data_IF_245596771190
#
_entry.id   IF_245596771190
#
_cell.length_a   1.000
_cell.length_b   1.000
_cell.length_c   1.000
_cell.angle_alpha   90.00
_cell.angle_beta   90.00
_cell.angle_gamma   90.00
#
_symmetry.space_group_name_H-M   'P 1'
#
loop_
_entity.id
_entity.type
_entity.pdbx_description
1 polymer ?
#
# COMPACT_ATOMS: atom_id res chain seq x y z
N UNK A 1 -16.78 24.76 8.21
CA UNK A 1 -17.24 23.26 8.75
C UNK A 1 -17.46 23.24 9.97
N UNK A 2 -18.17 23.81 10.86
CA UNK A 2 -18.55 23.52 12.59
C UNK A 2 -18.30 22.26 12.76
N UNK A 3 -17.87 21.81 13.62
CA UNK A 3 -17.55 19.72 13.92
C UNK A 3 -17.77 19.31 15.47
N UNK A 4 -18.55 19.30 16.07
CA UNK A 4 -18.66 18.60 17.67
C UNK A 4 -18.15 17.08 17.50
N UNK A 5 -17.82 16.57 18.30
CA UNK A 5 -17.39 15.25 18.27
C UNK A 5 -17.67 14.94 20.02
N UNK A 6 -18.01 13.46 20.02
CA UNK A 6 -18.31 12.99 21.47
C UNK A 6 -17.62 11.27 21.18
N UNK A 7 -16.66 11.56 22.15
CA UNK A 7 -16.03 10.49 22.40
C UNK A 7 -16.62 9.10 23.62
N UNK A 8 -16.71 7.98 23.23
CA UNK A 8 -17.03 6.87 24.21
C UNK A 8 -16.08 7.01 25.52
N UNK A 9 -16.45 7.75 26.22
CA UNK A 9 -15.64 7.33 28.03
C UNK A 9 -15.42 5.69 28.22
N UNK A 10 -14.90 5.06 27.30
CA UNK A 10 -14.19 3.71 27.79
C UNK A 10 -13.09 3.62 28.62
N UNK A 11 -12.29 4.40 28.22
CA UNK A 11 -10.88 4.24 28.48
C UNK A 11 -10.50 5.90 29.75
N UNK A 12 -9.77 6.05 30.68
CA UNK A 12 -9.58 6.99 31.50
C UNK A 12 -8.52 7.75 30.73
N UNK A 13 -9.01 9.41 30.26
CA UNK A 13 -8.01 9.98 28.94
C UNK A 13 -6.73 10.26 29.85
N UNK A 14 -6.94 10.38 31.43
CA UNK A 14 -6.37 11.02 32.33
C UNK A 14 -4.72 10.00 32.13
N UNK A 15 -4.77 8.60 31.76
CA UNK A 15 -3.73 7.56 31.54
C UNK A 15 -3.39 7.28 30.74
N UNK A 16 -3.70 7.89 29.50
CA UNK A 16 -3.70 7.09 28.17
C UNK A 16 -1.89 7.98 28.10
N UNK A 17 -1.17 7.11 27.67
CA UNK A 17 0.30 7.04 26.85
C UNK A 17 1.19 7.64 28.17
N UNK A 18 0.55 7.43 29.39
CA UNK A 18 1.63 8.07 30.60
C UNK A 18 2.72 7.40 31.39
N UNK A 19 2.52 6.11 30.11
CA UNK A 19 3.73 5.34 30.33
C UNK A 19 4.77 4.93 29.47
N UNK A 20 5.44 5.43 29.56
CA UNK A 20 6.96 5.88 28.59
C UNK A 20 7.61 4.04 28.41
N UNK A 21 7.51 3.55 29.71
CA UNK A 21 8.03 2.10 29.85
C UNK A 21 7.09 0.98 29.52
N UNK A 22 7.39 -0.04 28.78
CA UNK A 22 6.56 -1.15 28.72
C UNK A 22 5.92 -2.02 29.80
N UNK A 23 4.68 -1.88 29.89
CA UNK A 23 4.31 -2.78 31.13
C UNK A 23 3.87 -4.29 30.66
N UNK A 24 4.49 -4.96 31.89
CA UNK A 24 4.21 -6.18 31.73
C UNK A 24 3.05 -6.61 30.75
N UNK A 25 2.88 -7.67 30.25
CA UNK A 25 1.55 -8.56 29.34
C UNK A 25 0.30 -8.80 30.43
N UNK A 26 -0.80 -8.68 30.13
CA UNK A 26 -1.97 -9.18 30.50
C UNK A 26 -1.69 -9.99 31.20
N UNK A 27 -1.69 -10.88 32.31
CA UNK A 27 -2.03 -12.28 32.83
C UNK A 27 -3.14 -12.81 31.56
N UNK A 28 -2.44 -14.25 31.58
CA UNK A 28 -3.78 -14.98 30.94
C UNK A 28 -4.75 -14.99 31.46
N UNK A 29 -6.23 -15.10 30.62
CA UNK A 29 -7.39 -15.50 30.87
C UNK A 29 -7.90 -13.56 31.05
N UNK A 30 -7.26 -12.33 31.07
CA UNK A 30 -7.29 -11.31 31.23
C UNK A 30 -8.66 -11.11 30.13
N UNK A 31 -8.34 -11.22 29.38
CA UNK A 31 -9.02 -10.80 28.10
C UNK A 31 -10.25 -11.93 28.06
N UNK A 32 -11.37 -10.91 28.30
CA UNK A 32 -12.35 -11.75 28.07
C UNK A 32 -13.33 -12.05 26.81
N UNK A 33 -14.42 -12.69 26.70
CA UNK A 33 -15.51 -12.30 25.56
C UNK A 33 -16.45 -11.25 25.35
N UNK A 34 -16.30 -10.58 24.38
CA UNK A 34 -16.72 -9.63 23.78
C UNK A 34 -15.91 -8.14 24.32
N UNK A 35 -14.89 -8.16 24.70
CA UNK A 35 -13.76 -7.49 25.04
C UNK A 35 -13.74 -6.44 23.49
N UNK A 36 -13.85 -5.25 24.15
CA UNK A 36 -13.19 -4.44 22.69
C UNK A 36 -11.89 -4.11 22.91
N UNK A 37 -11.18 -3.93 21.87
CA UNK A 37 -9.56 -4.14 21.69
C UNK A 37 -8.93 -2.95 20.53
N UNK A 38 -8.31 -2.68 20.11
CA UNK A 38 -7.37 -2.02 19.30
C UNK A 38 -5.90 -2.48 19.18
N UNK A 39 -5.81 -3.14 18.22
CA UNK A 39 -4.74 -3.44 17.30
C UNK A 39 -3.62 -2.54 16.65
N UNK A 40 -2.71 -2.34 17.37
CA UNK A 40 -1.61 -0.68 16.57
C UNK A 40 -0.47 -2.60 16.03
N UNK A 41 0.00 -2.38 15.07
CA UNK A 41 1.16 -2.72 14.16
C UNK A 41 1.94 -2.10 13.49
N UNK A 42 3.23 -1.52 13.01
CA UNK A 42 4.03 -0.81 12.43
C UNK A 42 3.57 -1.86 10.66
N UNK A 43 3.69 -1.50 9.72
CA UNK A 43 3.85 -2.11 8.56
C UNK A 43 5.29 -1.81 8.08
N UNK A 44 5.99 -2.60 7.40
CA UNK A 44 7.59 -2.73 7.83
C UNK A 44 7.92 -2.81 6.42
N UNK A 45 7.11 -3.85 5.52
CA UNK A 45 7.34 -4.44 3.69
C UNK A 45 6.05 -4.51 3.21
N UNK A 46 5.86 -4.67 2.23
CA UNK A 46 4.66 -5.12 1.21
C UNK A 46 5.53 -5.97 -0.22
N UNK A 47 5.29 -6.76 -0.09
CA UNK A 47 5.67 -7.91 -1.31
C UNK A 47 7.46 -7.91 -0.88
N UNK A 48 7.67 -8.05 0.04
CA UNK A 48 9.24 -8.19 0.35
C UNK A 48 9.96 -7.20 0.20
N UNK A 49 9.65 -5.78 -0.30
CA UNK A 49 10.44 -3.99 -0.33
C UNK A 49 9.93 -3.45 1.29
N UNK A 50 10.99 -2.85 1.19
CA UNK A 50 11.07 -1.62 2.48
C UNK A 50 9.93 -1.47 2.74
N UNK A 51 8.78 -1.17 3.45
CA UNK A 51 7.92 0.25 3.96
C UNK A 51 7.71 0.65 5.38
N UNK A 52 7.30 2.08 5.33
CA UNK A 52 6.53 2.40 6.63
C UNK A 52 5.15 2.79 6.67
N UNK A 53 4.12 2.56 7.66
CA UNK A 53 2.70 3.12 8.12
C UNK A 53 2.08 1.82 8.96
N UNK A 54 1.08 2.03 9.26
CA UNK A 54 0.45 1.62 10.53
C UNK A 54 -0.81 0.73 10.04
N UNK A 55 -0.94 -0.62 10.28
CA UNK A 55 -2.04 -1.22 10.63
C UNK A 55 -2.58 -0.72 12.06
N UNK A 56 -3.76 -0.45 12.04
CA UNK A 56 -4.76 0.02 12.91
C UNK A 56 -5.96 -1.09 13.00
N UNK A 57 -6.41 -1.65 13.43
CA UNK A 57 -7.58 -2.26 13.97
C UNK A 57 -8.20 -2.37 15.23
N UNK A 58 -9.44 -2.12 15.02
CA UNK A 58 -10.62 -2.25 16.41
C UNK A 58 -11.54 -2.84 16.25
N UNK A 59 -12.07 -3.88 17.37
CA UNK A 59 -13.04 -4.67 17.17
C UNK A 59 -13.76 -4.82 18.65
N UNK A 60 -14.09 -6.42 18.68
CA UNK A 60 -14.63 -7.26 19.61
C UNK A 60 -13.66 -8.60 19.14
N UNK A 61 -13.32 -9.16 20.47
CA UNK A 61 -13.08 -10.50 20.85
C UNK A 61 -14.27 -11.37 20.76
N UNK A 62 -14.51 -12.06 20.35
CA UNK A 62 -15.86 -12.71 20.69
C UNK A 62 -15.87 -13.81 21.24
N UNK A 63 -14.26 -14.63 20.92
CA UNK A 63 -13.70 -15.99 21.89
C UNK A 63 -15.49 -16.76 23.11
N UNK A 64 -15.89 -17.17 22.40
CA UNK A 64 -17.31 -17.93 22.64
C UNK A 64 -17.01 -19.35 22.95
N UNK A 65 -17.54 -19.88 23.98
CA UNK A 65 -17.20 -22.04 24.02
C UNK A 65 -18.02 -22.59 23.80
N UNK A 66 -18.76 -21.57 22.73
CA UNK A 66 -19.84 -23.16 21.45
C UNK A 66 -19.35 -22.42 20.24
N UNK A 67 -19.26 -23.75 19.52
CA UNK A 67 -18.35 -24.07 18.48
C UNK A 67 -18.81 -23.96 17.15
N UNK A 68 -20.46 -23.50 16.95
CA UNK A 68 -20.44 -22.96 15.88
C UNK A 68 -20.27 -21.78 14.87
N UNK A 69 -19.73 -20.87 16.01
CA UNK A 69 -18.65 -19.57 15.28
C UNK A 69 -18.02 -19.90 14.78
N UNK A 70 -16.73 -20.44 14.07
CA UNK A 70 -15.10 -20.74 14.02
C UNK A 70 -14.32 -19.37 14.04
N UNK A 71 -15.14 -17.97 14.34
CA UNK A 71 -14.32 -17.07 13.90
C UNK A 71 -14.82 -16.63 15.53
N UNK A 72 -12.93 -15.76 16.04
CA UNK A 72 -12.41 -15.71 17.48
C UNK A 72 -13.04 -13.83 17.26
N UNK A 73 -12.96 -12.78 16.45
CA UNK A 73 -13.06 -11.65 16.48
C UNK A 73 -13.56 -10.98 15.51
N UNK A 74 -14.33 -9.77 16.01
CA UNK A 74 -14.80 -9.11 14.55
C UNK A 74 -14.08 -7.91 14.36
N UNK A 75 -13.31 -7.27 13.90
CA UNK A 75 -12.45 -6.08 13.47
C UNK A 75 -13.13 -4.69 11.93
N UNK A 76 -12.66 -3.83 12.06
CA UNK A 76 -12.35 -2.94 11.47
C UNK A 76 -11.17 -2.59 11.48
N UNK A 77 -10.60 -1.92 9.96
CA UNK A 77 -9.01 -2.69 9.77
C UNK A 77 -8.33 -1.22 8.77
N UNK A 78 -7.77 -0.27 9.10
CA UNK A 78 -6.98 0.17 8.33
C UNK A 78 -5.44 -0.11 7.97
N UNK A 79 -4.73 -0.17 6.90
CA UNK A 79 -3.85 -0.07 6.49
C UNK A 79 -3.17 1.30 5.95
N UNK A 80 -2.52 2.39 6.49
CA UNK A 80 -1.88 3.46 6.30
C UNK A 80 -0.29 2.82 5.83
N UNK A 81 -0.11 3.61 4.84
CA UNK A 81 1.26 2.73 3.70
C UNK A 81 1.85 4.35 3.37
N UNK A 82 3.07 3.87 3.38
CA UNK A 82 4.17 4.74 3.61
C UNK A 82 5.20 4.11 3.31
N UNK A 83 6.05 4.95 2.08
CA UNK A 83 7.49 4.73 1.22
C UNK A 83 8.69 5.17 2.69
N UNK A 84 9.25 4.52 2.30
CA UNK A 84 10.31 4.09 3.83
C UNK A 84 11.03 5.88 4.23
N UNK A 85 10.75 6.84 3.50
CA UNK A 85 11.42 8.26 4.07
C UNK A 85 10.30 8.92 4.74
N UNK A 86 8.67 8.34 4.43
CA UNK A 86 7.56 8.56 5.21
C UNK A 86 6.98 9.41 4.40
N UNK A 87 6.80 9.58 3.23
CA UNK A 87 6.24 9.97 2.36
C UNK A 87 4.80 9.09 2.26
N UNK A 88 3.44 9.69 2.37
CA UNK A 88 2.13 8.88 2.07
C UNK A 88 1.94 8.44 0.44
N UNK A 89 1.68 7.25 0.82
CA UNK A 89 1.32 6.26 -0.54
C UNK A 89 -0.18 6.67 -0.58
N UNK A 90 -1.07 5.98 0.77
CA UNK A 90 -2.23 5.76 0.09
C UNK A 90 -2.32 4.99 1.73
N UNK A 91 -3.67 3.95 1.96
CA UNK A 91 -4.05 3.04 2.71
C UNK A 91 -5.24 2.19 2.03
N UNK A 92 -5.57 0.91 2.91
CA UNK A 92 -6.53 0.25 2.88
C UNK A 92 -7.62 -0.12 3.52
N UNK A 93 -8.64 0.31 3.48
CA UNK A 93 -9.91 0.02 4.57
C UNK A 93 -10.70 -1.17 4.64
N UNK A 94 -10.95 -2.02 5.35
CA UNK A 94 -11.92 -3.40 5.33
C UNK A 94 -12.05 -3.79 6.75
N UNK A 95 -12.96 -5.24 6.50
CA UNK A 95 -12.66 -5.98 8.35
C UNK A 95 -12.27 -7.10 8.02
N UNK A 96 -12.33 -7.67 9.18
CA UNK A 96 -11.81 -9.03 9.35
C UNK A 96 -12.92 -9.49 10.24
N UNK A 97 -12.66 -11.18 9.73
CA UNK A 97 -13.12 -12.03 11.18
C UNK A 97 -12.17 -12.93 10.93
N UNK A 98 -11.49 -13.20 12.04
CA UNK A 98 -10.03 -13.82 12.56
C UNK A 98 -11.02 -15.20 12.98
N UNK A 99 -9.45 -15.92 12.89
CA UNK A 99 -9.58 -17.32 13.10
C UNK A 99 -10.63 -18.19 12.05
N UNK A 100 -10.33 -19.62 12.45
CA UNK A 100 -11.19 -20.69 10.93
C UNK A 100 -10.38 -20.11 9.45
N UNK A 101 -11.26 -20.98 8.24
CA UNK A 101 -10.51 -20.63 7.38
C UNK A 101 -10.96 -19.56 6.46
N UNK A 102 -10.01 -19.10 5.53
CA UNK A 102 -10.09 -18.37 4.62
C UNK A 102 -11.10 -18.71 3.57
N UNK A 103 -11.46 -17.33 2.84
CA UNK A 103 -12.94 -17.11 2.63
C UNK A 103 -12.40 -18.04 0.99
N UNK A 104 -13.59 -18.73 0.80
CA UNK A 104 -12.73 -19.35 -0.93
C UNK A 104 -12.38 -18.26 -1.78
N UNK A 105 -11.35 -18.24 -2.38
CA UNK A 105 -10.76 -17.67 -3.80
C UNK A 105 -9.89 -16.39 -2.66
N UNK A 106 -9.76 -16.57 -1.40
CA UNK A 106 -8.82 -15.63 -0.76
C UNK A 106 -7.14 -16.76 -0.84
N UNK A 107 -6.33 -15.67 -0.74
CA UNK A 107 -5.32 -16.38 -0.40
C UNK A 107 -5.05 -17.18 0.90
N UNK A 108 -4.32 -18.69 0.83
CA UNK A 108 -4.15 -19.49 1.79
C UNK A 108 -3.87 -19.47 3.01
N UNK A 109 -4.61 -18.93 4.52
CA UNK A 109 -4.70 -18.78 5.55
C UNK A 109 -5.46 -19.00 5.83
N UNK A 110 -5.66 -17.98 7.27
CA UNK A 110 -6.71 -18.04 8.32
C UNK A 110 -7.31 -16.10 8.50
N UNK A 111 -8.91 -16.47 8.76
CA UNK A 111 -9.69 -15.55 8.78
C UNK A 111 -10.22 -15.04 7.71
N UNK A 112 -11.63 -14.35 7.23
CA UNK A 112 -12.52 -13.51 6.63
C UNK A 112 -11.64 -12.33 5.99
N UNK A 113 -10.70 -11.52 5.18
CA UNK A 113 -10.30 -10.24 5.33
C UNK A 113 -11.30 -10.08 4.34
N UNK A 114 -11.66 -8.91 4.20
CA UNK A 114 -12.81 -8.23 3.23
C UNK A 114 -12.10 -6.50 2.89
N UNK A 115 -11.61 -6.15 1.91
CA UNK A 115 -10.83 -4.84 1.78
C UNK A 115 -11.82 -4.14 0.47
N UNK A 116 -12.74 -3.01 1.15
CA UNK A 116 -13.78 -2.38 0.31
C UNK A 116 -13.47 -1.17 -0.60
N UNK A 117 -12.12 -0.70 -0.22
CA UNK A 117 -11.65 1.00 -0.52
C UNK A 117 -10.31 1.09 -0.20
N UNK A 118 -9.51 1.87 -1.01
CA UNK A 118 -8.26 2.42 -0.59
C UNK A 118 -7.88 3.90 -0.75
N UNK A 119 -7.01 4.55 -0.83
CA UNK A 119 -7.34 5.91 -0.68
C UNK A 119 -5.55 6.45 -1.15
N UNK A 120 -5.01 7.31 -1.72
CA UNK A 120 -3.65 7.61 -2.32
C UNK A 120 -4.15 6.57 -3.82
N UNK A 121 -2.65 5.87 -3.35
CA UNK A 121 -2.09 5.17 -4.73
C UNK A 121 -3.63 4.39 -5.18
N UNK A 122 -4.41 3.65 -4.00
CA UNK A 122 -5.43 2.74 -3.93
C UNK A 122 -6.56 2.93 -3.78
N UNK A 123 -7.03 4.20 -4.39
CA UNK A 123 -8.66 4.39 -4.99
C UNK A 123 -8.83 3.91 -5.80
N UNK A 124 -10.07 3.19 -5.30
CA UNK A 124 -10.61 2.02 -5.88
C UNK A 124 -10.31 0.37 -5.91
N UNK A 125 -9.79 0.26 -5.47
CA UNK A 125 -8.61 -1.00 -4.90
C UNK A 125 -10.39 -1.83 -3.74
N UNK A 126 -10.20 -2.46 -3.90
CA UNK A 126 -10.99 -3.95 -2.94
C UNK A 126 -10.56 -5.35 -3.15
N UNK A 127 -11.58 -6.23 -2.60
CA UNK A 127 -10.92 -7.72 -2.80
C UNK A 127 -11.08 -8.12 -1.01
N UNK A 128 -9.94 -9.13 -1.29
CA UNK A 128 -10.25 -9.90 0.03
C UNK A 128 -8.93 -10.85 0.34
N UNK A 129 -8.45 -11.25 1.68
CA UNK A 129 -7.31 -11.45 2.39
C UNK A 129 -7.13 -12.55 3.38
N UNK A 130 -6.12 -12.92 3.76
CA UNK A 130 -6.15 -14.33 4.46
C UNK A 130 -4.68 -13.64 5.41
N UNK A 131 -4.79 -14.02 6.87
CA UNK A 131 -3.72 -13.99 7.91
C UNK A 131 -2.60 -15.39 6.91
N UNK A 132 -1.32 -14.71 6.84
CA UNK A 132 -1.08 -16.39 6.56
C UNK A 132 0.38 -16.99 7.32
N UNK A 133 0.18 -15.55 8.31
CA UNK A 133 1.41 -15.90 9.62
C UNK A 133 0.95 -16.52 11.13
N UNK A 134 1.71 -16.60 12.00
CA UNK A 134 1.82 -16.15 13.48
C UNK A 134 1.30 -15.09 13.92
N UNK A 135 0.22 -15.12 14.99
CA UNK A 135 -0.50 -13.64 15.14
C UNK A 135 -0.22 -13.81 16.90
N UNK A 136 1.05 -13.60 17.27
CA UNK A 136 1.52 -13.57 18.58
C UNK A 136 1.13 -12.10 18.83
N UNK A 137 0.61 -11.27 19.56
CA UNK A 137 0.18 -10.20 19.95
C UNK A 137 0.77 -9.92 21.13
N UNK A 138 0.97 -8.70 21.66
CA UNK A 138 1.63 -8.26 22.84
C UNK A 138 0.48 -7.52 23.62
N UNK A 139 -0.08 -8.36 24.25
CA UNK A 139 -1.14 -7.91 24.52
C UNK A 139 -0.85 -6.43 26.26
N UNK A 140 -0.98 -5.27 25.66
CA UNK A 140 -0.83 -4.15 27.18
C UNK A 140 -2.32 -3.20 27.39
N UNK A 141 -2.31 -2.74 28.37
CA UNK A 141 -3.26 -1.43 28.37
C UNK A 141 -3.44 -0.28 27.67
N UNK A 142 -4.15 0.75 27.42
CA UNK A 142 -3.91 2.36 27.12
C UNK A 142 -2.44 2.95 27.98
N UNK A 143 -2.27 2.81 29.19
CA UNK A 143 -1.20 3.37 29.88
C UNK A 143 -0.05 3.19 29.33
N UNK A 144 0.00 2.35 28.09
CA UNK A 144 1.30 2.18 27.68
C UNK A 144 1.57 3.34 26.58
N UNK A 145 2.55 3.63 26.49
CA UNK A 145 2.94 4.08 25.00
C UNK A 145 2.66 3.40 23.76
N UNK A 146 1.92 3.58 22.97
CA UNK A 146 1.95 2.97 21.43
C UNK A 146 3.54 2.86 21.36
N UNK A 147 4.33 3.84 21.40
CA UNK A 147 5.64 3.60 20.58
C UNK A 147 6.66 2.53 21.17
N UNK A 148 6.54 2.07 22.26
CA UNK A 148 6.76 1.04 22.67
C UNK A 148 6.60 -0.29 22.20
N UNK A 149 5.49 -0.66 21.24
CA UNK A 149 5.41 -1.72 20.58
C UNK A 149 6.56 -2.06 19.59
N UNK A 150 7.53 -0.89 19.47
CA UNK A 150 8.46 -1.59 18.60
C UNK A 150 9.78 -1.61 19.11
N UNK A 151 9.68 -1.86 20.73
CA UNK A 151 10.90 -2.29 21.24
C UNK A 151 10.38 -3.69 22.06
N UNK A 152 8.98 -3.52 22.21
CA UNK A 152 8.35 -5.04 22.39
C UNK A 152 7.29 -5.54 21.94
N UNK A 153 7.35 -6.45 20.86
CA UNK A 153 6.42 -7.37 20.01
C UNK A 153 6.96 -8.48 20.09
N UNK A 154 5.66 -9.57 20.34
CA UNK A 154 6.06 -10.83 20.34
C UNK A 154 5.56 -11.45 19.51
N UNK A 155 5.81 -10.77 17.87
CA UNK A 155 5.87 -11.64 16.64
C UNK A 155 5.46 -10.46 15.65
N UNK A 156 5.49 -11.28 14.29
CA UNK A 156 4.83 -10.48 13.31
C UNK A 156 3.38 -10.73 12.53
N UNK A 157 2.67 -9.86 12.29
CA UNK A 157 1.11 -10.29 11.35
C UNK A 157 1.54 -10.06 10.10
N UNK A 158 1.54 -11.22 9.59
CA UNK A 158 1.93 -11.45 7.88
C UNK A 158 0.58 -11.91 7.29
N UNK A 159 0.06 -10.60 6.48
CA UNK A 159 -1.21 -10.56 5.27
C UNK A 159 -0.94 -10.40 3.96
N UNK A 160 -1.97 -12.02 3.60
CA UNK A 160 -1.61 -12.08 2.20
C UNK A 160 -2.85 -11.35 1.37
N UNK A 161 -3.03 -10.00 0.59
CA UNK A 161 -4.11 -9.46 -0.02
C UNK A 161 -4.44 -9.98 -1.77
N UNK A 162 -5.95 -10.66 -2.15
CA UNK A 162 -5.74 -10.42 -3.45
C UNK A 162 -6.73 -9.42 -3.81
N UNK A 163 -5.90 -8.72 -4.66
CA UNK A 163 -6.85 -6.72 -4.45
C UNK A 163 -7.44 -7.48 -6.29
N UNK A 164 -8.52 -6.34 -6.34
CA UNK A 164 -9.27 -6.28 -7.50
C UNK A 164 -9.59 -4.96 -7.55
N UNK A 165 -10.67 -4.30 -8.79
CA UNK A 165 -10.16 -2.80 -8.53
C UNK A 165 -9.24 -2.00 -9.24
N UNK A 166 -7.98 -2.52 -9.59
CA UNK A 166 -6.81 -1.78 -9.47
C UNK A 166 -6.85 -1.14 -10.73
N UNK A 167 -7.23 0.35 -11.06
CA UNK A 167 -6.25 0.85 -11.91
C UNK A 167 -4.98 0.49 -12.24
N UNK A 168 -4.74 0.05 -13.12
CA UNK A 168 -2.92 -0.43 -13.23
C UNK A 168 -2.86 0.69 -14.20
N UNK A 169 -1.64 1.26 -14.12
CA UNK A 169 -0.84 2.04 -15.09
C UNK A 169 -0.96 1.07 -16.59
N UNK A 170 -0.63 2.23 -17.47
CA UNK A 170 -1.15 1.16 -19.12
C UNK A 170 0.03 2.51 -19.57
N UNK A 171 1.35 1.88 -19.90
CA UNK A 171 2.50 2.45 -21.03
C UNK A 171 1.59 2.53 -22.34
N UNK A 172 1.85 3.96 -22.96
CA UNK A 172 1.16 4.32 -24.52
C UNK A 172 2.11 4.23 -25.42
N UNK A 173 3.00 4.66 -24.59
CA UNK A 173 3.81 5.27 -25.81
C UNK A 173 5.39 5.22 -24.86
N UNK A 174 6.44 4.91 -26.23
CA UNK A 174 7.62 5.48 -25.46
C UNK A 174 8.85 6.04 -26.25
N UNK A 175 9.56 7.29 -25.89
CA UNK A 175 9.89 8.45 -26.58
C UNK A 175 11.64 8.36 -26.42
N UNK A 176 11.94 8.27 -27.14
CA UNK A 176 13.57 9.05 -27.01
C UNK A 176 13.85 10.28 -26.46
N UNK A 177 14.46 10.20 -25.12
CA UNK A 177 14.38 11.47 -24.57
C UNK A 177 15.26 12.62 -24.77
N UNK A 178 16.12 12.53 -26.51
CA UNK A 178 16.92 13.32 -27.06
C UNK A 178 16.09 13.89 -28.35
N UNK A 179 14.78 13.47 -28.13
CA UNK A 179 14.27 14.33 -29.22
C UNK A 179 12.52 14.19 -29.07
N UNK A 180 12.44 13.20 -28.78
CA UNK A 180 10.99 12.97 -28.38
C UNK A 180 10.38 12.39 -29.73
N UNK A 181 10.85 11.63 -30.49
CA UNK A 181 10.31 10.79 -31.05
C UNK A 181 10.02 9.23 -30.87
N UNK A 182 8.95 8.77 -31.54
CA UNK A 182 8.63 6.99 -30.47
C UNK A 182 9.73 6.33 -30.67
N UNK A 183 9.91 5.60 -29.77
CA UNK A 183 10.89 3.99 -29.95
C UNK A 183 10.36 2.85 -30.83
N UNK A 184 10.58 2.94 -31.77
CA UNK A 184 10.21 1.71 -32.70
C UNK A 184 11.20 0.68 -33.93
N UNK A 185 10.49 0.14 -34.28
CA UNK A 185 11.37 -1.13 -35.06
C UNK A 185 12.44 -0.67 -36.03
N UNK A 186 12.42 1.06 -36.43
CA UNK A 186 12.81 1.82 -37.58
C UNK A 186 13.77 2.53 -36.67
N UNK A 187 13.52 3.26 -35.29
CA UNK A 187 14.29 4.13 -34.31
C UNK A 187 14.71 3.10 -33.04
N UNK A 188 15.40 1.96 -33.12
CA UNK A 188 14.89 1.19 -31.91
C UNK A 188 15.67 2.24 -30.53
N UNK A 189 15.68 1.66 -29.45
CA UNK A 189 16.11 2.07 -27.86
C UNK A 189 17.52 1.79 -27.61
N UNK A 190 18.42 2.82 -27.40
CA UNK A 190 19.93 1.77 -27.18
C UNK A 190 19.92 1.75 -25.71
N UNK A 191 20.57 0.17 -25.66
CA UNK A 191 20.62 0.23 -23.44
C UNK A 191 21.94 1.57 -23.18
N UNK A 192 20.90 1.76 -21.57
CA UNK A 192 21.36 3.26 -21.23
C UNK A 192 21.38 4.28 -21.99
N UNK A 193 20.11 4.08 -22.60
CA UNK A 193 19.14 5.25 -22.84
C UNK A 193 18.47 5.62 -21.98
N UNK A 194 18.23 7.07 -21.66
CA UNK A 194 16.98 7.76 -21.24
C UNK A 194 15.46 7.75 -22.41
N UNK A 195 14.66 7.38 -21.86
CA UNK A 195 13.40 6.75 -22.64
C UNK A 195 12.41 7.88 -21.40
N UNK A 196 11.64 8.58 -22.33
CA UNK A 196 10.04 8.84 -22.08
C UNK A 196 9.03 8.22 -22.17
N UNK A 197 8.62 7.94 -21.10
CA UNK A 197 7.13 6.99 -21.10
C UNK A 197 6.40 7.56 -21.01
N UNK A 198 4.82 7.82 -22.25
CA UNK A 198 3.36 8.04 -21.36
C UNK A 198 2.26 7.24 -20.86
N UNK A 199 2.11 7.61 -20.03
CA UNK A 199 1.36 6.75 -19.34
C UNK A 199 0.08 6.97 -19.04
N UNK A 200 -0.44 6.01 -19.18
CA UNK A 200 -2.19 6.26 -18.37
C UNK A 200 -2.04 6.04 -16.97
N UNK A 201 -3.00 6.78 -16.26
CA UNK A 201 -3.32 6.25 -14.67
C UNK A 201 -4.21 7.14 -14.54
N UNK A 202 -4.37 7.17 -13.29
CA UNK A 202 -5.06 7.40 -12.27
C UNK A 202 -4.16 7.96 -10.61
N UNK A 203 -3.41 8.30 -11.09
CA UNK A 203 -2.48 8.51 -9.94
C UNK A 203 -2.10 9.94 -9.49
N UNK A 204 -2.14 10.36 -8.11
CA UNK A 204 -1.96 11.28 -7.67
C UNK A 204 -1.02 11.95 -7.36
N UNK A 205 -1.02 13.70 -7.70
CA UNK A 205 0.05 14.36 -7.55
C UNK A 205 0.26 15.27 -6.37
N UNK A 206 1.28 16.48 -6.42
CA UNK A 206 2.00 17.22 -5.94
C UNK A 206 2.50 18.44 -6.49
N UNK A 207 1.23 19.35 -6.34
CA UNK A 207 0.35 19.80 -5.72
C UNK A 207 -0.82 18.90 -6.37
N UNK A 208 -1.99 18.52 -5.99
CA UNK A 208 -3.34 17.87 -6.17
C UNK A 208 -4.13 18.40 -7.72
N UNK A 209 -4.12 17.61 -8.18
CA UNK A 209 -4.50 18.07 -9.73
C UNK A 209 -5.86 18.67 -9.43
N UNK A 210 -6.33 19.49 -9.97
CA UNK A 210 -7.90 20.25 -9.26
C UNK A 210 -9.17 19.64 -10.34
N UNK A 211 -10.04 19.11 -9.64
CA UNK A 211 -10.83 18.50 -10.80
C UNK A 211 -11.26 19.16 -12.10
N UNK A 212 -10.97 18.64 -12.87
CA UNK A 212 -11.43 19.57 -14.39
C UNK A 212 -10.30 20.07 -14.90
N UNK A 213 -9.40 20.42 -14.31
CA UNK A 213 -7.97 20.79 -15.29
C UNK A 213 -7.08 19.71 -15.33
N UNK A 214 -6.02 20.35 -15.82
CA UNK A 214 -4.85 19.86 -16.39
C UNK A 214 -3.48 20.07 -15.85
N UNK A 215 -2.52 19.39 -16.16
CA UNK A 215 -1.19 19.62 -15.55
C UNK A 215 -0.73 20.46 -16.22
N UNK A 216 0.31 21.67 -15.42
CA UNK A 216 0.22 22.70 -16.11
C UNK A 216 2.08 22.48 -16.22
N UNK A 217 2.20 23.39 -17.12
CA UNK A 217 3.65 23.17 -18.05
C UNK A 217 4.97 23.28 -17.13
N UNK A 218 4.97 24.11 -15.98
CA UNK A 218 5.40 24.64 -15.13
C UNK A 218 4.79 25.12 -13.70
N UNK A 219 5.22 24.53 -12.33
CA UNK A 219 5.84 23.22 -12.06
C UNK A 219 5.20 22.26 -12.46
N UNK A 220 6.47 21.34 -13.11
CA UNK A 220 5.72 20.29 -13.21
C UNK A 220 5.00 19.16 -11.83
N UNK A 221 4.06 18.76 -12.18
CA UNK A 221 3.12 18.47 -10.83
C UNK A 221 4.11 16.65 -10.74
N UNK A 222 4.83 16.78 -9.48
CA UNK A 222 5.61 15.35 -9.53
C UNK A 222 4.63 14.37 -9.02
N UNK A 223 5.15 12.90 -8.96
CA UNK A 223 3.60 11.78 -8.61
C UNK A 223 4.21 11.96 -6.59
N UNK A 224 3.04 11.78 -5.90
CA UNK A 224 2.88 11.56 -4.66
C UNK A 224 3.45 10.83 -4.12
N UNK A 225 4.14 9.39 -4.57
CA UNK A 225 4.21 7.93 -4.14
C UNK A 225 5.36 7.88 -5.02
N UNK A 226 5.61 6.52 -4.71
CA UNK A 226 6.83 6.19 -5.55
C UNK A 226 6.53 5.15 -6.56
N UNK A 227 7.55 5.02 -8.15
CA UNK A 227 7.25 4.28 -8.77
C UNK A 227 8.62 3.63 -9.22
N UNK A 228 8.41 2.76 -9.47
CA UNK A 228 9.24 1.62 -10.19
C UNK A 228 9.47 1.31 -11.22
N UNK A 229 10.34 1.39 -12.11
CA UNK A 229 10.13 0.61 -13.02
C UNK A 229 11.80 -0.43 -13.69
N UNK A 230 11.09 -1.53 -14.37
CA UNK A 230 11.68 -2.61 -14.88
C UNK A 230 11.86 -2.78 -16.69
N UNK A 231 13.15 -3.72 -16.90
CA UNK A 231 12.91 -3.84 -18.24
C UNK A 231 13.30 -5.84 -18.21
N UNK A 232 12.42 -6.37 -18.85
CA UNK A 232 12.53 -7.76 -18.67
C UNK A 232 13.10 -8.29 -17.27
N UNK A 233 12.25 -7.82 -16.04
CA UNK A 233 12.71 -7.96 -14.72
C UNK A 233 13.67 -7.24 -14.20
N UNK A 234 14.94 -6.51 -14.77
CA UNK A 234 16.29 -5.84 -14.13
C UNK A 234 15.44 -3.95 -14.13
N UNK A 235 16.29 -3.87 -12.72
CA UNK A 235 15.74 -2.71 -12.42
C UNK A 235 15.97 -1.34 -13.61
N UNK A 236 15.38 -0.69 -14.01
CA UNK A 236 15.34 0.32 -14.89
C UNK A 236 15.46 1.68 -13.80
N UNK A 237 16.08 2.45 -13.57
CA UNK A 237 16.51 3.79 -13.26
C UNK A 237 15.41 4.57 -13.52
N UNK A 238 14.15 5.51 -12.70
CA UNK A 238 13.14 6.16 -12.54
C UNK A 238 13.85 7.56 -12.47
N UNK A 239 14.37 8.33 -13.44
CA UNK A 239 15.06 9.85 -13.32
C UNK A 239 13.36 10.46 -13.01
N UNK A 240 12.40 10.50 -13.12
CA UNK A 240 11.42 11.83 -13.25
C UNK A 240 10.27 10.75 -13.31
N UNK A 241 9.01 11.47 -12.91
CA UNK A 241 7.58 11.10 -12.78
C UNK A 241 6.73 12.05 -12.41
N UNK A 242 5.88 13.21 -13.36
CA UNK A 242 5.49 13.60 -13.38
C UNK A 242 3.86 13.90 -14.59
N UNK A 243 3.07 14.87 -13.79
CA UNK A 243 2.24 14.88 -14.70
C UNK A 243 2.23 15.24 -16.38
N UNK A 244 2.01 14.83 -17.10
CA UNK A 244 2.02 14.92 -18.26
C UNK A 244 1.37 16.69 -18.79
N UNK A 245 2.07 18.10 -18.83
CA UNK A 245 1.33 19.22 -19.36
C UNK A 245 0.45 19.03 -20.20
N UNK A 246 -0.52 20.14 -20.28
CA UNK A 246 -1.93 19.93 -21.16
C UNK A 246 -2.78 18.95 -20.74
N UNK A 247 -2.64 17.63 -20.27
CA UNK A 247 -3.56 16.54 -20.03
C UNK A 247 -4.10 16.26 -18.62
N UNK A 248 -5.09 15.41 -18.26
CA UNK A 248 -5.27 15.28 -17.27
C UNK A 248 -4.62 13.90 -16.16
N UNK A 249 -5.18 12.79 -17.44
CA UNK A 249 -4.58 11.24 -16.95
C UNK A 249 -3.64 11.16 -17.50
N UNK A 250 -2.46 11.36 -18.20
CA UNK A 250 -1.39 11.41 -18.88
C UNK A 250 -0.44 11.24 -17.57
N UNK A 251 0.85 10.62 -17.86
CA UNK A 251 2.25 10.71 -16.62
C UNK A 251 3.08 10.57 -18.10
N UNK A 252 4.05 11.51 -17.10
CA UNK A 252 5.68 11.27 -17.85
C UNK A 252 6.61 10.53 -17.09
N UNK A 253 6.87 9.18 -17.42
CA UNK A 253 8.24 8.83 -16.95
C UNK A 253 8.79 8.90 -17.33
N UNK A 254 10.30 9.44 -16.75
CA UNK A 254 11.48 9.46 -17.46
C UNK A 254 12.51 7.77 -17.02
N UNK A 255 12.75 6.99 -17.82
CA UNK A 255 13.54 5.89 -17.55
C UNK A 255 14.76 5.38 -18.38
N UNK A 256 16.06 5.65 -17.48
CA UNK A 256 17.00 4.84 -17.56
C UNK A 256 17.28 3.18 -18.11
N UNK A 257 17.35 2.86 -19.25
CA UNK A 257 17.15 1.52 -19.88
C UNK A 257 18.29 0.82 -19.29
N UNK A 258 18.01 -0.50 -18.35
CA UNK A 258 19.83 -0.81 -18.49
C UNK A 258 20.18 -1.61 -19.28
N UNK A 259 21.59 -1.96 -19.10
CA UNK A 259 22.15 -2.57 -20.11
C UNK A 259 21.75 -4.14 -20.60
N UNK A 260 20.19 -4.09 -21.42
CA UNK A 260 19.77 -4.97 -22.23
C UNK A 260 20.30 -5.59 -23.59
N UNK A 261 20.87 -6.24 -24.26
CA UNK A 261 21.15 -7.15 -24.82
C UNK A 261 20.26 -7.42 -26.43
N UNK A 262 19.07 -7.93 -25.59
CA UNK A 262 18.00 -8.64 -26.46
C UNK A 262 17.89 -7.23 -27.60
N UNK A 263 16.89 -8.18 -29.17
CA UNK A 263 16.16 -7.41 -29.46
C UNK A 263 15.13 -6.55 -29.56
N UNK A 264 14.69 -7.17 -28.32
CA UNK A 264 13.30 -6.48 -27.97
C UNK A 264 13.39 -6.48 -26.09
N UNK A 265 12.83 -5.63 -26.15
CA UNK A 265 12.77 -5.56 -24.21
C UNK A 265 11.15 -5.18 -23.66
N UNK A 266 10.97 -5.68 -22.57
CA UNK A 266 9.40 -5.66 -21.69
C UNK A 266 9.94 -4.60 -20.60
N UNK A 267 8.92 -3.70 -20.95
CA UNK A 267 9.01 -2.28 -19.74
C UNK A 267 7.55 -2.83 -18.97
N UNK A 268 8.06 -1.88 -17.51
CA UNK A 268 7.06 -2.59 -16.77
C UNK A 268 7.02 -1.41 -15.77
N UNK A 269 5.87 -0.99 -15.25
CA UNK A 269 5.79 0.09 -13.92
C UNK A 269 5.10 -0.67 -12.75
N UNK A 270 5.51 -0.12 -11.64
CA UNK A 270 5.42 -0.75 -10.35
C UNK A 270 4.91 1.08 -9.50
N UNK A 271 3.61 1.14 -9.31
CA UNK A 271 3.38 2.53 -8.33
C UNK A 271 2.80 2.15 -7.16
N UNK A 272 3.77 2.74 -6.10
CA UNK A 272 2.48 2.74 -5.00
C UNK A 272 2.75 0.64 -4.39
N UNK A 273 4.14 0.68 -4.39
CA UNK A 273 4.60 -1.00 -3.95
C UNK A 273 3.81 -2.16 -4.84
N UNK A 274 2.69 -1.87 -5.68
CA UNK A 274 1.50 -3.51 -5.71
C UNK A 274 0.90 -3.01 -7.46
N UNK A 275 0.47 -1.55 -7.55
CA UNK A 275 -0.07 -0.98 -8.76
C UNK A 275 0.78 -1.40 -10.39
N UNK A 276 0.98 -2.81 -10.67
CA UNK A 276 1.87 -3.22 -12.12
C UNK A 276 1.02 -2.92 -13.37
N UNK A 277 1.71 -1.85 -13.81
CA UNK A 277 1.24 -1.73 -15.30
C UNK A 277 1.12 -3.57 -16.41
N UNK A 278 0.59 -3.05 -17.00
CA UNK A 278 0.34 -4.61 -18.51
C UNK A 278 2.24 -4.20 -19.16
N UNK A 279 3.10 -5.42 -19.62
CA UNK A 279 4.06 -4.99 -20.14
C UNK A 279 4.15 -4.10 -21.39
N UNK A 280 4.97 -4.01 -21.40
CA UNK A 280 4.77 -2.99 -22.87
C UNK A 280 6.37 -3.22 -23.76
N UNK A 281 6.57 -3.87 -24.47
CA UNK A 281 7.22 -4.20 -25.48
C UNK A 281 8.30 -3.03 -26.44
N UNK A 282 9.15 -2.98 -26.36
CA UNK A 282 10.04 -2.34 -27.44
C UNK A 282 11.50 -2.89 -28.35
N UNK A 283 11.74 -2.41 -29.21
CA UNK A 283 12.70 -2.98 -30.03
C UNK A 283 13.76 -1.77 -29.58
N UNK A 284 15.13 -3.04 -28.56
CA UNK A 284 16.22 -2.57 -28.71
C UNK A 284 17.64 -2.83 -29.58
N UNK A 285 18.21 -1.92 -29.72
CA UNK A 285 19.38 -1.88 -30.86
C UNK A 285 20.63 -2.81 -30.27
#
# INVERSE_FOLDING_TARGET
>A
MDKLGWYYDLGDPSTYGTVAESLAPLPAGTIKAMMRNVIIADVVSINDKPARGTHVSQGIGIRTTNHDFPRNNLHYFVLDIQAPQGTQVGGLFGTLLGSGNAAPGAPAGAGLWAVYGGSGAYVGVFGQGSNVGGSNFYNTTFKEDTASRRTHSNGRLKLDFYLSGVRTPEIQTAYHAADLSPVTSAKPAQPGETLILEVKAAWSTRPPLEPGKTFAEEPLAALAFPVEATADGQPAEVINAVGWPGTRDRYRVDVRLPAVRAPETTLSLVAGYFLASLPYKIPVR
#
